data_IF_918425314886
#
_entry.id   IF_918425314886
#
_cell.length_a   1.000
_cell.length_b   1.000
_cell.length_c   1.000
_cell.angle_alpha   90.00
_cell.angle_beta   90.00
_cell.angle_gamma   90.00
#
_symmetry.space_group_name_H-M   'P 1'
#
loop_
_entity.id
_entity.type
_entity.pdbx_description
1 polymer ?
#
# COMPACT_ATOMS: atom_id res chain seq x y z
N UNK A 1 30.88 33.55 -6.49
CA UNK A 1 29.64 34.17 -5.94
C UNK A 1 28.54 33.50 -5.48
N UNK A 2 29.10 32.55 -5.26
CA UNK A 2 28.16 31.49 -4.34
C UNK A 2 28.47 31.33 -2.84
N UNK A 3 29.43 31.92 -2.34
CA UNK A 3 30.31 31.86 -0.83
C UNK A 3 29.97 31.72 0.22
N UNK A 4 28.29 32.10 0.31
CA UNK A 4 27.38 32.38 1.36
C UNK A 4 26.76 31.02 1.34
N UNK A 5 26.56 29.97 0.82
CA UNK A 5 25.63 28.67 0.62
C UNK A 5 26.60 28.27 1.60
N UNK A 6 25.87 27.55 2.47
CA UNK A 6 26.51 26.31 3.43
C UNK A 6 25.78 25.09 3.46
N UNK A 7 26.90 23.91 3.03
CA UNK A 7 26.67 22.85 2.21
C UNK A 7 25.62 22.06 3.59
N UNK A 8 24.52 21.55 3.14
CA UNK A 8 23.90 20.64 3.98
C UNK A 8 22.57 21.31 5.04
N UNK A 9 22.74 23.05 4.87
CA UNK A 9 21.80 23.40 5.39
C UNK A 9 20.22 23.66 4.83
N UNK A 10 20.10 23.59 3.68
CA UNK A 10 19.38 23.24 2.73
C UNK A 10 19.16 22.43 1.45
N UNK A 11 17.70 22.25 0.70
CA UNK A 11 18.40 21.48 -1.02
C UNK A 11 19.08 22.95 -1.65
N UNK A 12 20.10 22.26 -2.57
CA UNK A 12 20.63 23.20 -3.75
C UNK A 12 20.10 24.29 -4.24
N UNK A 13 18.50 23.48 -4.82
CA UNK A 13 17.70 24.66 -5.62
C UNK A 13 17.02 25.76 -5.11
N UNK A 14 16.89 25.22 -3.82
CA UNK A 14 16.45 26.27 -2.48
C UNK A 14 17.84 27.33 -2.56
N UNK A 15 18.51 26.91 -2.05
CA UNK A 15 19.77 28.27 -1.47
C UNK A 15 20.05 28.84 -2.80
N UNK A 16 20.20 28.32 -3.80
CA UNK A 16 20.34 28.38 -5.05
C UNK A 16 19.54 29.71 -5.28
N UNK A 17 18.15 29.30 -5.47
CA UNK A 17 16.90 30.66 -5.90
C UNK A 17 17.48 32.08 -5.02
N UNK A 18 17.58 31.72 -3.70
CA UNK A 18 17.63 32.25 -3.06
C UNK A 18 18.56 33.47 -2.69
N UNK A 19 19.83 32.60 -3.07
CA UNK A 19 20.77 33.81 -3.24
C UNK A 19 21.01 34.42 -4.32
N UNK A 20 20.64 34.05 -5.61
CA UNK A 20 20.12 34.29 -7.02
C UNK A 20 18.92 35.92 -6.93
N UNK A 21 18.48 35.43 -5.96
CA UNK A 21 17.25 36.53 -5.96
C UNK A 21 17.82 37.35 -4.37
N UNK A 22 18.74 37.44 -4.12
CA UNK A 22 19.40 38.38 -2.82
C UNK A 22 20.50 38.98 -3.87
N UNK A 23 21.09 38.57 -5.01
CA UNK A 23 21.94 38.69 -5.48
C UNK A 23 21.61 40.33 -6.59
N UNK A 24 20.43 39.73 -7.31
CA UNK A 24 19.66 40.29 -8.70
C UNK A 24 18.31 40.89 -8.60
N UNK A 25 17.69 40.60 -7.34
CA UNK A 25 16.34 40.95 -6.99
C UNK A 25 15.30 40.38 -7.89
N UNK A 26 15.87 39.73 -8.51
CA UNK A 26 14.94 38.65 -9.65
C UNK A 26 14.60 37.13 -8.93
N UNK A 27 13.58 37.15 -8.51
CA UNK A 27 12.79 35.58 -7.94
C UNK A 27 12.62 34.54 -9.37
N UNK A 28 13.87 33.34 -9.07
CA UNK A 28 13.58 32.20 -9.31
C UNK A 28 13.10 31.28 -9.06
N UNK A 29 11.65 30.77 -9.78
CA UNK A 29 11.01 30.02 -8.74
C UNK A 29 12.29 28.39 -9.06
N UNK A 30 11.35 27.77 -8.12
CA UNK A 30 12.35 25.76 -8.04
C UNK A 30 11.91 25.15 -8.71
N UNK A 31 10.98 24.95 -9.69
CA UNK A 31 10.92 24.51 -10.94
C UNK A 31 11.30 25.06 -12.28
N UNK A 32 12.23 26.49 -11.95
CA UNK A 32 13.10 27.11 -13.11
C UNK A 32 14.54 26.17 -13.06
N UNK A 33 14.58 25.17 -12.40
CA UNK A 33 15.71 24.59 -12.19
C UNK A 33 16.05 23.24 -12.93
N UNK A 34 16.33 23.13 -13.79
CA UNK A 34 15.70 21.88 -14.89
C UNK A 34 17.62 21.35 -14.49
N UNK A 35 17.63 20.57 -13.61
CA UNK A 35 19.38 19.60 -12.87
C UNK A 35 19.06 18.67 -14.66
N UNK A 36 18.63 17.96 -15.35
CA UNK A 36 18.73 17.48 -16.24
C UNK A 36 19.15 17.87 -17.34
N UNK A 37 19.27 19.38 -17.31
CA UNK A 37 20.48 19.70 -18.31
C UNK A 37 21.75 19.96 -18.10
N UNK A 38 21.86 19.96 -16.25
CA UNK A 38 23.10 20.06 -16.31
C UNK A 38 24.45 18.69 -16.54
N UNK A 39 25.42 19.02 -17.15
CA UNK A 39 26.20 18.04 -18.00
C UNK A 39 26.51 16.80 -16.91
N UNK A 40 26.46 15.63 -17.38
CA UNK A 40 26.68 14.55 -16.32
C UNK A 40 27.72 14.34 -15.14
N UNK A 41 28.77 15.24 -15.73
CA UNK A 41 30.17 15.13 -15.14
C UNK A 41 30.66 16.54 -14.47
N UNK A 42 29.28 17.52 -14.13
CA UNK A 42 28.92 17.93 -12.86
C UNK A 42 27.92 17.92 -12.03
N UNK A 43 27.61 16.63 -11.91
CA UNK A 43 26.50 15.69 -11.14
C UNK A 43 27.79 15.41 -10.36
N UNK A 44 26.80 15.39 -8.78
CA UNK A 44 26.86 14.36 -7.72
C UNK A 44 27.05 12.83 -8.31
N UNK A 45 28.06 11.98 -7.65
CA UNK A 45 28.34 10.92 -8.10
C UNK A 45 28.12 9.78 -6.84
N UNK A 46 27.25 9.09 -6.84
CA UNK A 46 27.01 8.11 -5.57
C UNK A 46 27.67 6.90 -5.63
N UNK A 47 28.54 6.57 -4.59
CA UNK A 47 29.52 5.06 -5.25
C UNK A 47 28.94 4.66 -3.52
N UNK A 48 28.44 3.58 -3.51
CA UNK A 48 28.84 2.43 -2.88
C UNK A 48 30.16 1.48 -2.38
N UNK A 49 30.42 1.52 -1.28
CA UNK A 49 32.00 0.63 -1.14
C UNK A 49 31.25 -0.49 -0.16
N UNK A 50 32.29 -2.09 -0.64
CA UNK A 50 32.45 -2.87 0.58
C UNK A 50 32.79 -2.63 1.23
N UNK A 51 33.06 -3.34 2.88
CA UNK A 51 33.64 -3.37 4.04
C UNK A 51 35.50 -3.29 3.54
N UNK A 52 35.59 -3.69 2.69
CA UNK A 52 37.10 -3.95 2.01
C UNK A 52 37.99 -2.37 1.12
N UNK A 53 36.55 -1.65 0.81
CA UNK A 53 37.17 -0.31 0.13
C UNK A 53 36.36 -0.72 -1.64
N UNK A 54 36.21 -1.71 -2.51
CA UNK A 54 35.81 -2.08 -3.14
C UNK A 54 34.73 -2.01 -3.73
N UNK A 55 34.36 -0.70 -4.91
CA UNK A 55 33.56 0.05 -5.42
C UNK A 55 32.26 -1.22 -5.68
N UNK A 56 30.95 -1.47 -4.94
CA UNK A 56 30.09 -2.58 -5.16
C UNK A 56 28.98 -1.88 -6.28
N UNK A 57 29.11 -0.36 -6.59
CA UNK A 57 28.42 0.20 -7.42
C UNK A 57 28.17 1.50 -7.67
N UNK A 58 28.31 2.02 -8.37
CA UNK A 58 28.63 3.99 -8.98
C UNK A 58 26.85 4.55 -9.80
N UNK A 59 25.81 5.38 -9.28
CA UNK A 59 25.34 5.87 -9.70
C UNK A 59 25.45 7.47 -10.06
N UNK A 60 24.40 8.30 -10.38
CA UNK A 60 24.46 9.81 -10.27
C UNK A 60 22.61 9.86 -9.96
N UNK A 61 21.78 8.69 -9.50
CA UNK A 61 20.46 8.77 -9.06
C UNK A 61 20.54 8.18 -7.72
N UNK A 62 21.03 8.51 -6.58
CA UNK A 62 21.18 7.99 -4.79
C UNK A 62 19.55 6.94 -5.03
N UNK A 63 18.71 6.95 -5.77
CA UNK A 63 16.98 6.27 -5.32
C UNK A 63 17.08 5.07 -6.49
N UNK A 64 17.59 5.10 -8.09
CA UNK A 64 17.84 3.91 -8.45
C UNK A 64 19.18 3.20 -7.86
N UNK A 65 20.22 4.04 -7.28
CA UNK A 65 21.16 2.89 -6.62
C UNK A 65 20.82 2.09 -5.85
N UNK A 66 19.89 2.94 -4.74
CA UNK A 66 19.58 2.25 -3.37
C UNK A 66 18.55 1.32 -3.33
N UNK A 67 17.72 1.18 -4.88
CA UNK A 67 16.74 0.26 -5.10
C UNK A 67 17.57 -0.83 -6.19
N UNK A 68 18.29 -0.43 -6.78
CA UNK A 68 19.47 -1.63 -7.02
C UNK A 68 19.98 -2.71 -5.78
N UNK A 69 20.60 -1.56 -4.95
CA UNK A 69 21.30 -2.52 -3.86
C UNK A 69 20.69 -2.76 -2.73
N UNK A 70 18.97 -2.52 -3.18
CA UNK A 70 17.87 -2.96 -1.44
C UNK A 70 18.01 -4.76 -1.33
N UNK A 71 18.49 -5.62 -2.22
CA UNK A 71 18.66 -6.88 -2.29
C UNK A 71 19.77 -6.74 -0.75
N UNK A 72 20.77 -6.22 -1.30
CA UNK A 72 22.20 -6.89 -1.42
C UNK A 72 22.39 -6.26 0.69
N UNK A 73 22.05 -4.78 0.25
CA UNK A 73 21.62 -3.93 2.17
C UNK A 73 20.77 -4.55 2.61
N UNK A 74 19.67 -5.67 1.99
CA UNK A 74 18.92 -6.33 3.50
C UNK A 74 19.63 -7.57 3.92
N UNK A 75 20.06 -8.43 2.83
CA UNK A 75 20.54 -9.38 3.03
C UNK A 75 21.91 -8.93 4.33
N UNK A 76 22.63 -7.90 3.85
CA UNK A 76 24.12 -7.24 4.45
C UNK A 76 23.74 -7.27 6.07
N UNK A 77 22.33 -6.50 6.22
CA UNK A 77 21.98 -6.16 7.62
C UNK A 77 21.28 -7.00 8.09
N UNK A 78 20.51 -7.86 7.48
CA UNK A 78 20.15 -9.30 8.16
C UNK A 78 21.19 -10.15 8.83
N UNK A 79 22.06 -10.62 7.72
CA UNK A 79 23.35 -11.21 8.61
C UNK A 79 24.03 -10.36 9.63
N UNK A 80 23.79 -9.13 9.45
CA UNK A 80 24.79 -8.52 10.66
C UNK A 80 23.97 -8.45 12.15
N UNK A 81 22.71 -7.74 12.07
CA UNK A 81 22.03 -8.33 13.17
C UNK A 81 21.36 -8.98 13.59
N UNK A 82 20.39 -10.07 12.66
CA UNK A 82 19.63 -11.28 13.00
C UNK A 82 19.82 -11.53 14.01
N UNK A 83 21.03 -12.17 14.33
CA UNK A 83 21.40 -13.09 15.44
C UNK A 83 20.65 -14.08 16.36
N UNK A 84 20.27 -13.73 17.54
CA UNK A 84 19.43 -14.12 18.49
C UNK A 84 18.08 -13.86 17.85
N UNK A 85 18.10 -12.38 17.23
CA UNK A 85 16.37 -12.00 17.38
C UNK A 85 15.71 -13.14 15.88
N UNK A 86 16.02 -13.62 14.93
CA UNK A 86 15.93 -14.60 14.57
C UNK A 86 14.87 -15.81 14.92
N UNK A 87 13.35 -15.71 14.23
CA UNK A 87 12.90 -17.25 15.03
C UNK A 87 12.26 -17.72 14.03
N UNK A 88 11.95 -18.88 13.89
CA UNK A 88 11.07 -19.56 13.10
C UNK A 88 9.32 -20.25 13.41
N UNK A 89 8.46 -20.51 12.73
CA UNK A 89 7.20 -21.43 12.85
C UNK A 89 6.44 -21.41 14.08
N UNK A 90 6.33 -19.44 14.44
CA UNK A 90 6.06 -18.74 15.84
C UNK A 90 4.53 -19.63 15.56
N UNK A 91 3.64 -20.17 16.43
CA UNK A 91 1.98 -19.80 16.43
C UNK A 91 1.94 -19.20 17.72
N UNK A 92 2.55 -18.49 18.52
CA UNK A 92 2.21 -17.62 19.47
C UNK A 92 3.22 -17.33 19.96
N UNK A 93 2.73 -16.20 20.72
CA UNK A 93 4.47 -14.94 21.34
C UNK A 93 5.34 -15.90 22.32
N UNK A 94 6.82 -15.84 22.05
CA UNK A 94 7.64 -16.71 22.60
C UNK A 94 7.33 -16.85 23.44
N UNK A 95 7.72 -17.48 24.70
CA UNK A 95 7.52 -17.86 26.06
C UNK A 95 9.11 -17.23 26.81
N UNK A 96 10.03 -16.75 26.04
CA UNK A 96 11.25 -16.18 26.56
C UNK A 96 11.29 -14.92 25.70
N UNK A 97 10.71 -14.41 25.18
CA UNK A 97 10.50 -13.08 24.69
C UNK A 97 9.39 -12.02 25.37
N UNK A 98 10.04 -11.44 26.40
CA UNK A 98 9.23 -10.44 26.90
C UNK A 98 8.60 -9.21 25.71
N UNK A 99 9.54 -8.91 25.04
CA UNK A 99 9.55 -7.47 24.28
C UNK A 99 10.40 -7.73 23.19
N UNK A 100 9.86 -7.64 21.60
CA UNK A 100 10.35 -7.70 20.33
C UNK A 100 10.65 -6.45 20.27
N UNK A 101 12.54 -5.87 20.47
CA UNK A 101 12.71 -4.04 20.17
C UNK A 101 12.61 -3.71 19.08
N UNK A 102 12.00 -2.72 18.81
CA UNK A 102 12.27 -1.85 17.92
C UNK A 102 12.87 -1.58 17.21
N UNK A 103 14.28 -1.29 17.39
CA UNK A 103 15.73 -1.51 16.95
C UNK A 103 16.78 -1.93 17.27
N UNK A 104 17.63 -2.72 16.36
CA UNK A 104 18.92 -3.40 16.92
C UNK A 104 20.15 -3.02 16.35
N UNK A 105 20.92 -2.47 17.10
CA UNK A 105 22.33 -2.15 16.67
C UNK A 105 23.61 -3.23 16.78
N UNK A 106 24.63 -2.98 15.82
CA UNK A 106 25.63 -4.09 16.00
C UNK A 106 26.80 -2.97 15.13
N UNK A 107 27.73 -2.80 15.65
CA UNK A 107 28.99 -2.57 14.85
C UNK A 107 29.45 -3.87 14.33
N UNK A 108 29.62 -3.09 12.79
CA UNK A 108 30.40 -4.49 12.22
C UNK A 108 31.60 -3.68 10.99
N UNK A 109 33.08 -3.98 10.99
CA UNK A 109 33.67 -3.04 10.39
C UNK A 109 33.70 -1.80 10.49
N UNK A 110 33.54 -1.27 12.19
CA UNK A 110 33.36 -0.47 12.36
C UNK A 110 32.51 1.11 12.10
N UNK A 111 31.56 0.14 11.36
CA UNK A 111 30.25 0.81 10.78
C UNK A 111 29.08 0.45 11.66
N UNK A 112 28.40 1.68 12.63
CA UNK A 112 27.02 1.06 13.10
C UNK A 112 25.86 0.86 12.07
N UNK A 113 25.66 -0.31 12.32
CA UNK A 113 24.40 -1.27 11.25
C UNK A 113 23.29 -1.27 12.47
N UNK A 114 22.23 -0.94 11.56
CA UNK A 114 20.59 -0.91 12.32
C UNK A 114 19.95 -1.85 11.91
N UNK A 115 19.11 -2.81 12.39
CA UNK A 115 17.85 -3.20 12.16
C UNK A 115 17.00 -3.44 12.69
N UNK A 116 16.05 -3.35 12.20
CA UNK A 116 14.25 -3.45 12.38
C UNK A 116 13.70 -4.59 12.82
N UNK A 117 13.71 -5.45 13.82
CA UNK A 117 12.60 -6.76 14.16
C UNK A 117 11.22 -6.77 13.94
N UNK A 118 10.79 -7.72 13.49
CA UNK A 118 9.09 -7.46 13.06
C UNK A 118 9.05 -9.26 12.98
N UNK A 119 7.56 -8.91 13.30
CA UNK A 119 6.61 -10.34 13.21
C UNK A 119 6.61 -10.35 11.60
N UNK A 120 6.60 -11.31 10.88
CA UNK A 120 6.27 -11.63 9.43
C UNK A 120 5.18 -12.80 9.10
N UNK A 121 4.71 -12.67 8.40
CA UNK A 121 3.61 -13.71 7.93
C UNK A 121 4.09 -14.70 7.53
N UNK A 122 4.36 -16.31 7.58
CA UNK A 122 4.79 -17.17 6.97
C UNK A 122 4.02 -17.91 6.45
N UNK A 123 2.79 -18.12 6.17
CA UNK A 123 1.05 -18.75 6.37
C UNK A 123 0.91 -19.71 6.93
N UNK A 124 1.66 -20.27 7.59
CA UNK A 124 0.97 -21.17 8.61
C UNK A 124 1.42 -21.20 9.63
N UNK A 125 2.48 -20.45 9.91
CA UNK A 125 3.20 -19.72 11.33
C UNK A 125 3.47 -18.14 10.72
N UNK A 126 4.01 -18.00 12.07
CA UNK A 126 5.03 -16.16 11.88
C UNK A 126 6.45 -16.36 12.40
N UNK A 127 7.42 -15.86 11.74
CA UNK A 127 8.79 -15.78 11.52
C UNK A 127 8.83 -14.80 12.60
N UNK A 128 10.57 -14.21 13.15
CA UNK A 128 10.55 -13.02 13.49
C UNK A 128 11.91 -12.66 12.44
N UNK A 129 12.21 -11.90 11.45
CA UNK A 129 12.83 -11.01 10.88
C UNK A 129 13.43 -9.78 11.05
N UNK A 130 14.72 -9.63 10.58
CA UNK A 130 15.48 -8.26 10.97
C UNK A 130 15.62 -7.21 9.63
N UNK A 131 14.80 -6.47 9.42
CA UNK A 131 14.66 -5.63 8.37
C UNK A 131 15.52 -4.04 8.18
N UNK A 132 15.63 -3.72 7.00
CA UNK A 132 17.02 -2.89 6.95
C UNK A 132 16.18 -1.63 7.30
N UNK A 133 14.55 -1.28 6.96
CA UNK A 133 14.04 0.24 6.95
C UNK A 133 12.80 -0.66 8.08
N UNK A 134 12.32 0.81 8.49
CA UNK A 134 11.12 1.02 9.26
C UNK A 134 9.92 0.93 8.85
N UNK A 135 9.83 1.30 7.24
CA UNK A 135 8.97 1.05 6.73
C UNK A 135 8.13 -0.58 6.35
N UNK A 136 9.56 -1.33 5.98
CA UNK A 136 9.61 -2.69 5.58
C UNK A 136 9.14 -3.13 7.07
N UNK A 137 9.87 -2.82 7.91
CA UNK A 137 9.60 -3.43 9.63
C UNK A 137 7.87 -2.81 10.15
N UNK A 138 7.48 -2.06 9.39
CA UNK A 138 5.84 -1.85 9.57
C UNK A 138 4.91 -2.76 9.07
N UNK A 139 5.30 -2.65 7.58
CA UNK A 139 4.91 -3.46 6.53
C UNK A 139 4.60 -4.91 7.33
N UNK A 140 6.15 -5.44 7.40
CA UNK A 140 6.18 -7.26 7.95
C UNK A 140 5.11 -7.23 9.68
N UNK A 141 5.35 -6.11 10.13
CA UNK A 141 4.51 -5.95 11.55
C UNK A 141 3.28 -6.02 11.57
N UNK A 142 2.47 -5.79 10.66
CA UNK A 142 1.28 -5.70 10.63
C UNK A 142 0.60 -7.15 10.01
N UNK A 143 1.15 -7.69 9.41
CA UNK A 143 0.81 -8.96 8.80
C UNK A 143 1.20 -9.84 9.34
N UNK A 144 2.57 -9.79 10.52
CA UNK A 144 2.78 -10.82 11.15
C UNK A 144 1.95 -11.01 12.48
N UNK A 145 1.88 -9.38 12.97
CA UNK A 145 0.95 -9.69 14.10
C UNK A 145 -0.45 -9.90 14.07
N UNK A 146 -1.38 -10.06 12.81
CA UNK A 146 -2.56 -10.40 12.46
C UNK A 146 -2.28 -11.98 12.41
N UNK A 147 -1.51 -12.70 11.41
CA UNK A 147 -1.05 -14.20 11.65
C UNK A 147 -0.89 -14.41 12.70
N UNK A 148 -0.49 -14.23 14.08
CA UNK A 148 -0.20 -14.64 15.11
C UNK A 148 -1.14 -14.60 16.20
N UNK A 149 -1.94 -13.58 16.10
CA UNK A 149 -3.06 -13.13 16.41
C UNK A 149 -4.55 -14.63 15.95
N UNK A 150 -4.71 -14.43 14.56
CA UNK A 150 -5.34 -15.81 13.75
C UNK A 150 -4.77 -16.77 14.54
N UNK A 151 -3.54 -17.38 14.88
CA UNK A 151 -3.46 -18.28 15.23
C UNK A 151 -2.91 -18.74 16.84
N UNK A 152 -3.46 -17.87 17.46
CA UNK A 152 -3.61 -17.81 18.70
C UNK A 152 -4.69 -17.71 18.80
N UNK A 153 -6.52 -17.54 17.91
CA UNK A 153 -7.02 -17.52 18.91
C UNK A 153 -8.18 -19.04 17.45
N UNK A 154 -8.76 -19.21 18.39
CA UNK A 154 -9.82 -20.29 17.55
C UNK A 154 -11.13 -19.69 16.21
N UNK A 155 -10.36 -20.51 15.53
CA UNK A 155 -11.04 -20.10 13.89
C UNK A 155 -12.38 -19.72 14.21
N UNK A 156 -13.33 -18.37 13.82
CA UNK A 156 -14.57 -17.97 13.85
C UNK A 156 -15.29 -18.64 12.81
N UNK A 157 -14.70 -19.56 12.21
CA UNK A 157 -15.28 -20.43 10.84
C UNK A 157 -16.85 -20.97 10.76
N UNK A 158 -16.95 -21.69 11.62
CA UNK A 158 -17.77 -22.71 12.29
C UNK A 158 -19.07 -21.60 12.47
N UNK A 159 -18.89 -20.51 13.32
CA UNK A 159 -19.76 -19.21 13.94
C UNK A 159 -20.32 -18.78 12.36
N UNK A 160 -19.26 -18.08 11.81
CA UNK A 160 -19.71 -17.06 10.51
C UNK A 160 -20.79 -18.41 10.05
N UNK A 161 -20.10 -19.35 9.42
CA UNK A 161 -21.00 -20.14 8.62
C UNK A 161 -22.21 -20.12 8.54
N UNK A 162 -22.58 -20.74 10.03
CA UNK A 162 -24.07 -20.86 10.62
C UNK A 162 -24.73 -19.12 10.12
N UNK A 163 -24.09 -18.44 11.03
CA UNK A 163 -24.61 -17.11 10.80
C UNK A 163 -25.16 -16.55 9.30
N UNK A 164 -24.63 -17.26 8.06
CA UNK A 164 -24.92 -17.02 6.86
C UNK A 164 -26.60 -17.49 6.72
N UNK A 165 -27.26 -17.14 5.88
CA UNK A 165 -28.69 -17.67 5.39
C UNK A 165 -28.56 -18.25 4.01
N UNK A 166 -29.29 -19.43 3.14
CA UNK A 166 -28.77 -20.18 1.74
C UNK A 166 -28.60 -19.17 1.10
N UNK A 167 -29.11 -18.50 0.83
CA UNK A 167 -28.99 -17.19 0.00
C UNK A 167 -27.63 -16.19 -0.50
N UNK A 168 -27.19 -15.90 0.94
CA UNK A 168 -26.05 -15.30 1.05
C UNK A 168 -24.90 -15.87 0.83
N UNK A 169 -24.89 -17.29 1.19
CA UNK A 169 -24.20 -18.90 0.78
C UNK A 169 -23.92 -18.85 -0.66
N UNK A 170 -25.14 -18.84 -1.28
CA UNK A 170 -25.28 -19.06 -3.03
C UNK A 170 -24.52 -17.60 -2.85
N UNK A 171 -24.52 -16.72 -3.19
CA UNK A 171 -24.26 -15.38 -3.77
C UNK A 171 -22.68 -15.55 -3.32
N UNK A 172 -21.82 -15.64 -2.44
CA UNK A 172 -20.49 -15.41 -2.09
C UNK A 172 -20.16 -16.72 -2.33
N UNK A 173 -20.59 -17.85 -2.94
CA UNK A 173 -19.72 -18.83 -3.27
C UNK A 173 -19.01 -18.37 -5.05
N UNK A 174 -19.59 -17.57 -5.40
CA UNK A 174 -19.02 -17.05 -6.52
C UNK A 174 -18.61 -15.75 -6.62
N UNK A 175 -17.05 -15.99 -5.43
CA UNK A 175 -16.69 -14.49 -5.43
C UNK A 175 -15.54 -14.62 -5.70
N UNK A 176 -14.61 -13.20 -5.56
CA UNK A 176 -13.33 -12.87 -6.30
C UNK A 176 -12.14 -13.69 -5.50
N UNK A 177 -12.35 -14.10 -4.59
CA UNK A 177 -11.73 -15.37 -3.53
C UNK A 177 -11.30 -16.40 -4.22
N UNK A 178 -12.28 -17.03 -5.31
CA UNK A 178 -12.33 -18.01 -5.12
C UNK A 178 -13.28 -19.53 -4.70
N UNK A 179 -13.55 -19.16 -3.48
CA UNK A 179 -14.07 -20.42 -2.58
C UNK A 179 -14.77 -19.45 -1.43
N UNK A 180 -16.18 -19.75 -0.94
CA UNK A 180 -17.06 -18.99 0.18
C UNK A 180 -15.47 -19.15 1.30
N UNK A 181 -14.91 -20.51 1.63
CA UNK A 181 -13.96 -20.40 3.02
C UNK A 181 -12.87 -19.39 2.66
N UNK A 182 -12.06 -18.82 1.46
CA UNK A 182 -11.35 -17.78 1.07
C UNK A 182 -12.18 -16.52 1.82
N UNK A 183 -13.13 -16.48 1.17
CA UNK A 183 -13.88 -14.91 1.45
C UNK A 183 -13.87 -14.93 3.14
N UNK A 184 -14.38 -15.85 3.77
CA UNK A 184 -14.44 -15.82 5.14
C UNK A 184 -13.38 -15.45 6.07
N UNK A 185 -12.06 -16.82 5.48
CA UNK A 185 -10.74 -16.06 6.21
C UNK A 185 -10.50 -14.74 5.50
N UNK A 186 -10.39 -13.90 4.47
CA UNK A 186 -10.24 -12.89 4.36
C UNK A 186 -10.89 -11.97 5.33
N UNK A 187 -12.39 -12.04 5.43
CA UNK A 187 -12.88 -11.47 6.25
C UNK A 187 -12.53 -11.21 7.85
N UNK A 188 -12.25 -12.33 8.16
CA UNK A 188 -11.86 -12.63 9.23
C UNK A 188 -10.13 -12.11 9.56
N UNK A 189 -9.09 -12.08 8.80
CA UNK A 189 -8.10 -10.91 8.49
C UNK A 189 -8.22 -9.46 8.82
N UNK A 190 -9.72 -8.87 7.59
CA UNK A 190 -9.89 -7.55 7.91
C UNK A 190 -10.52 -7.41 9.15
N UNK A 191 -11.76 -8.62 9.78
CA UNK A 191 -11.50 -8.32 11.44
C UNK A 191 -10.43 -8.33 12.39
N UNK A 192 -9.32 -9.26 12.05
CA UNK A 192 -8.39 -8.92 12.82
C UNK A 192 -7.62 -7.81 13.28
N UNK A 193 -7.46 -6.93 11.47
CA UNK A 193 -6.95 -5.81 11.33
C UNK A 193 -7.59 -4.62 12.25
N UNK A 194 -8.84 -4.68 12.55
CA UNK A 194 -9.65 -3.60 12.83
C UNK A 194 -9.64 -3.90 14.34
N UNK A 195 -9.57 -5.07 14.99
CA UNK A 195 -9.16 -5.63 16.70
C UNK A 195 -7.91 -5.19 17.01
N UNK A 196 -7.43 -4.66 15.87
CA UNK A 196 -5.49 -4.81 16.24
C UNK A 196 -5.32 -3.18 15.03
N UNK A 197 -5.83 -2.20 15.70
CA UNK A 197 -5.32 -1.25 14.78
C UNK A 197 -3.52 -0.69 15.05
N UNK A 198 -3.14 -1.28 16.24
CA UNK A 198 -1.66 -0.93 16.13
C UNK A 198 -1.03 -1.99 16.68
N UNK A 199 0.03 -2.37 16.56
CA UNK A 199 1.15 -3.32 16.36
C UNK A 199 1.30 -3.27 18.07
N UNK A 200 1.97 -4.62 18.30
CA UNK A 200 1.76 -4.75 19.94
C UNK A 200 3.44 -5.52 20.19
N UNK A 201 4.20 -4.66 20.97
CA UNK A 201 5.51 -5.14 21.44
C UNK A 201 6.03 -6.02 21.80
N UNK A 202 5.06 -6.03 23.03
CA UNK A 202 5.56 -7.05 24.00
C UNK A 202 4.55 -7.88 24.36
N UNK A 203 4.93 -9.38 25.06
CA UNK A 203 3.85 -10.30 25.70
C UNK A 203 2.50 -9.96 25.88
N UNK A 204 3.13 -9.03 26.97
CA UNK A 204 2.12 -8.76 27.85
C UNK A 204 0.61 -7.82 27.05
N UNK A 205 1.37 -6.81 25.99
CA UNK A 205 -0.10 -6.25 25.22
C UNK A 205 -0.49 -7.26 24.02
N UNK A 206 0.33 -8.41 23.53
CA UNK A 206 -0.35 -9.00 22.68
C UNK A 206 -1.23 -9.87 23.65
N UNK A 207 -0.96 -10.10 24.76
CA UNK A 207 -2.03 -11.43 25.81
C UNK A 207 -3.07 -10.74 25.67
N UNK A 208 -3.22 -8.94 26.44
CA UNK A 208 -4.38 -8.49 26.23
C UNK A 208 -5.05 -8.42 24.69
N UNK A 209 -4.25 -8.20 24.13
CA UNK A 209 -4.64 -7.84 22.04
C UNK A 209 -6.02 -9.29 22.13
N UNK A 210 -5.13 -10.35 22.31
CA UNK A 210 -5.80 -11.45 22.05
C UNK A 210 -6.84 -11.67 22.68
N UNK A 211 -6.81 -11.58 23.95
CA UNK A 211 -8.07 -12.01 25.23
C UNK A 211 -9.54 -10.60 24.84
N UNK A 212 -9.37 -9.61 23.89
CA UNK A 212 -10.17 -8.70 23.53
C UNK A 212 -10.61 -9.65 22.55
N UNK A 213 -9.86 -9.27 21.50
CA UNK A 213 -10.02 -9.93 20.06
C UNK A 213 -10.89 -11.12 20.35
N UNK A 214 -10.49 -12.77 20.71
CA UNK A 214 -10.93 -13.54 20.71
C UNK A 214 -12.61 -13.45 20.79
N UNK A 215 -13.01 -12.62 22.30
CA UNK A 215 -14.18 -12.20 22.39
C UNK A 215 -14.79 -11.66 21.45
N UNK A 216 -14.78 -10.61 19.98
CA UNK A 216 -15.07 -10.15 18.76
C UNK A 216 -14.92 -10.35 17.65
N UNK A 217 -13.74 -11.06 17.60
CA UNK A 217 -13.22 -12.11 16.21
C UNK A 217 -14.55 -12.64 15.69
N UNK A 218 -15.48 -13.73 16.40
CA UNK A 218 -16.54 -13.96 15.67
C UNK A 218 -17.84 -13.00 15.03
N UNK A 219 -17.96 -12.18 15.85
CA UNK A 219 -19.48 -10.85 15.88
C UNK A 219 -18.73 -9.91 14.34
N UNK A 220 -17.33 -9.66 14.98
CA UNK A 220 -16.28 -8.40 13.82
C UNK A 220 -16.76 -9.35 12.25
N UNK A 221 -16.25 -10.43 12.18
CA UNK A 221 -15.88 -11.36 10.96
C UNK A 221 -17.35 -11.17 10.49
N UNK A 222 -18.56 -11.72 11.13
CA UNK A 222 -19.75 -11.32 10.57
C UNK A 222 -20.56 -10.02 9.95
N UNK A 223 -19.71 -9.43 10.71
CA UNK A 223 -20.45 -7.88 10.69
C UNK A 223 -19.91 -7.34 8.83
N UNK A 224 -18.59 -8.15 8.78
CA UNK A 224 -17.21 -7.45 7.80
C UNK A 224 -18.22 -8.77 6.31
N UNK A 225 -18.27 -9.74 6.70
CA UNK A 225 -18.75 -10.71 5.60
C UNK A 225 -20.42 -10.04 4.90
N UNK A 226 -21.17 -9.20 6.04
CA UNK A 226 -22.69 -8.56 5.43
C UNK A 226 -21.90 -7.80 4.75
N UNK A 227 -21.33 -6.63 5.21
CA UNK A 227 -20.40 -5.43 4.09
C UNK A 227 -19.99 -6.31 2.46
N UNK A 228 -19.01 -7.21 2.90
CA UNK A 228 -18.53 -7.96 1.46
C UNK A 228 -19.64 -8.37 0.88
N UNK A 229 -20.66 -8.74 1.07
CA UNK A 229 -21.70 -9.51 0.19
C UNK A 229 -22.47 -8.12 -0.60
N UNK A 230 -22.39 -7.04 -0.32
CA UNK A 230 -22.91 -5.50 -1.13
C UNK A 230 -21.81 -5.58 -2.08
N UNK A 231 -20.60 -6.08 -1.77
CA UNK A 231 -19.58 -5.92 -3.03
C UNK A 231 -19.56 -6.98 -3.87
N UNK A 232 -19.95 -8.08 -3.52
CA UNK A 232 -20.25 -9.35 -4.32
C UNK A 232 -21.28 -9.21 -5.16
N UNK A 233 -22.39 -8.77 -4.56
CA UNK A 233 -23.30 -8.62 -5.14
C UNK A 233 -23.80 -7.57 -6.14
N UNK A 234 -23.09 -6.43 -6.00
CA UNK A 234 -22.82 -5.20 -7.03
C UNK A 234 -21.91 -5.92 -8.44
N UNK A 235 -20.44 -6.61 -8.05
CA UNK A 235 -19.71 -7.27 -8.89
C UNK A 235 -20.47 -8.17 -9.84
N UNK A 236 -21.29 -9.35 -9.17
CA UNK A 236 -21.93 -10.58 -9.58
C UNK A 236 -22.94 -9.89 -10.78
N UNK A 237 -23.82 -8.62 -9.96
CA UNK A 237 -24.58 -8.00 -11.51
C UNK A 237 -23.54 -7.34 -12.21
N UNK A 238 -22.45 -6.67 -12.60
CA UNK A 238 -21.65 -6.15 -13.34
C UNK A 238 -20.85 -7.55 -14.01
N UNK A 239 -20.67 -8.53 -13.66
CA UNK A 239 -20.05 -9.53 -14.47
C UNK A 239 -21.00 -9.85 -15.25
N UNK A 240 -22.51 -9.89 -14.96
CA UNK A 240 -23.23 -10.65 -15.88
C UNK A 240 -24.00 -9.40 -16.82
N UNK A 241 -23.42 -8.10 -16.53
CA UNK A 241 -23.78 -6.86 -17.78
C UNK A 241 -22.76 -6.72 -18.83
N UNK A 242 -21.77 -6.91 -17.90
CA UNK A 242 -20.26 -6.70 -18.85
C UNK A 242 -20.35 -7.69 -20.19
N UNK A 243 -20.02 -7.42 -21.64
CA UNK A 243 -19.81 -8.14 -22.61
C UNK A 243 -18.68 -8.92 -22.25
N UNK A 244 -18.92 -10.20 -22.98
CA UNK A 244 -17.55 -10.92 -23.58
C UNK A 244 -17.02 -10.56 -24.35
N UNK A 245 -17.31 -10.09 -25.37
CA UNK A 245 -16.94 -9.52 -26.43
C UNK A 245 -17.09 -8.15 -26.94
N UNK A 246 -16.26 -6.93 -27.06
CA UNK A 246 -16.67 -5.76 -26.44
C UNK A 246 -16.78 -4.83 -27.84
N UNK A 247 -17.72 -4.60 -27.93
CA UNK A 247 -17.85 -3.60 -29.70
C UNK A 247 -16.86 -2.63 -29.71
N UNK A 248 -16.10 -2.57 -31.29
CA UNK A 248 -14.65 -2.21 -31.40
C UNK A 248 -15.06 -0.28 -31.20
N UNK A 249 -16.34 0.23 -30.92
CA UNK A 249 -16.34 1.57 -30.68
C UNK A 249 -15.89 2.03 -28.92
N UNK A 250 -16.25 0.75 -28.33
CA UNK A 250 -16.01 0.74 -26.57
C UNK A 250 -14.80 -0.11 -26.10
N UNK A 251 -14.13 -0.97 -26.93
CA UNK A 251 -13.10 -1.89 -26.55
C UNK A 251 -12.25 -1.00 -25.39
N UNK A 252 -11.47 0.16 -25.38
CA UNK A 252 -10.77 0.81 -24.76
C UNK A 252 -11.63 0.92 -23.23
N UNK A 253 -13.08 1.25 -23.46
CA UNK A 253 -13.34 1.72 -21.90
C UNK A 253 -14.04 0.47 -21.53
N UNK A 254 -14.27 -0.55 -22.11
CA UNK A 254 -14.33 -1.84 -21.47
C UNK A 254 -13.28 -2.86 -20.73
N UNK A 255 -12.20 -2.78 -21.11
CA UNK A 255 -10.96 -2.72 -20.90
C UNK A 255 -10.49 -1.90 -19.66
N UNK A 256 -10.56 -0.78 -19.91
CA UNK A 256 -10.00 0.03 -18.52
C UNK A 256 -11.36 -0.33 -16.79
N UNK A 257 -12.73 -0.99 -17.35
CA UNK A 257 -13.37 -1.23 -16.72
C UNK A 257 -12.97 -2.33 -16.22
N UNK A 258 -12.49 -3.49 -16.63
CA UNK A 258 -12.15 -4.72 -16.58
C UNK A 258 -10.47 -4.51 -15.47
N UNK A 259 -9.99 -3.86 -16.12
CA UNK A 259 -8.73 -3.27 -15.15
C UNK A 259 -9.06 -2.93 -13.86
N UNK A 260 -9.55 -1.85 -14.33
CA UNK A 260 -10.55 -1.19 -12.24
C UNK A 260 -11.00 -2.25 -11.56
N UNK A 261 -11.75 -3.54 -12.14
CA UNK A 261 -12.33 -4.25 -11.64
C UNK A 261 -11.24 -5.59 -10.75
N UNK A 262 -9.94 -5.54 -11.54
CA UNK A 262 -9.24 -6.31 -11.69
C UNK A 262 -8.52 -5.95 -10.19
N UNK A 263 -8.06 -4.73 -10.08
CA UNK A 263 -7.86 -4.22 -9.07
C UNK A 263 -8.35 -3.85 -7.75
N UNK A 264 -9.36 -3.81 -8.36
CA UNK A 264 -10.60 -3.41 -6.87
C UNK A 264 -10.76 -5.02 -6.31
N UNK A 265 -10.63 -5.95 -6.88
CA UNK A 265 -11.63 -7.13 -6.89
C UNK A 265 -10.39 -8.16 -6.78
N UNK A 266 -9.08 -8.11 -6.59
CA UNK A 266 -8.11 -9.09 -6.31
C UNK A 266 -8.70 -10.61 -5.05
N UNK A 267 -7.51 -11.64 -5.48
CA UNK A 267 -8.07 -12.27 -3.82
C UNK A 267 -7.25 -11.78 -2.92
N UNK A 268 -7.98 -11.63 -1.73
CA UNK A 268 -7.93 -10.87 -0.59
C UNK A 268 -8.26 -9.75 -0.27
N UNK A 269 -9.23 -8.99 -1.62
CA UNK A 269 -9.44 -8.01 -1.79
C UNK A 269 -10.24 -7.00 -0.24
N UNK A 270 -10.73 -8.18 0.77
CA UNK A 270 -11.58 -7.84 2.25
C UNK A 270 -10.68 -7.05 2.89
N UNK A 271 -9.39 -7.41 3.15
CA UNK A 271 -8.45 -7.75 3.83
C UNK A 271 -7.86 -5.97 3.04
N UNK A 272 -7.58 -6.22 2.05
CA UNK A 272 -6.58 -5.62 1.52
C UNK A 272 -7.21 -3.72 1.48
N UNK A 273 -8.30 -4.07 1.51
CA UNK A 273 -9.33 -2.55 0.73
C UNK A 273 -9.68 -2.06 2.70
N UNK A 274 -9.86 -3.19 3.54
CA UNK A 274 -9.43 -2.87 5.37
C UNK A 274 -11.64 -2.73 5.20
N UNK A 275 -11.78 -2.90 6.47
CA UNK A 275 -12.91 -3.01 6.99
C UNK A 275 -14.18 -1.92 6.60
N UNK A 276 -13.48 -0.85 7.02
CA UNK A 276 -13.76 0.53 7.33
C UNK A 276 -14.01 1.20 5.79
N UNK A 277 -14.04 0.70 4.91
CA UNK A 277 -14.12 1.25 3.38
C UNK A 277 -14.92 -0.10 2.28
N UNK A 278 -15.06 -0.98 2.83
CA UNK A 278 -16.15 -1.91 1.90
C UNK A 278 -17.29 -1.62 1.69
N UNK A 279 -17.94 -0.35 2.49
CA UNK A 279 -19.14 0.49 2.01
C UNK A 279 -18.69 1.22 0.62
N UNK A 280 -17.52 1.83 0.96
CA UNK A 280 -17.13 2.91 -0.67
C UNK A 280 -16.74 1.90 -1.86
N UNK A 281 -16.06 0.67 -1.51
CA UNK A 281 -15.98 -0.59 -2.37
C UNK A 281 -17.34 -0.93 -2.91
N UNK A 282 -17.92 -1.27 -2.43
CA UNK A 282 -19.68 -1.55 -3.14
C UNK A 282 -19.69 -0.29 -3.78
N UNK A 283 -19.67 1.04 -3.28
CA UNK A 283 -20.37 2.33 -4.05
C UNK A 283 -19.00 2.46 -5.72
N UNK A 284 -17.70 2.05 -5.38
CA UNK A 284 -16.77 2.26 -6.87
C UNK A 284 -16.83 0.66 -7.59
N UNK A 285 -17.81 -0.20 -7.27
CA UNK A 285 -18.28 -1.13 -8.20
C UNK A 285 -19.60 -0.72 -8.78
N UNK A 286 -20.69 -0.08 -8.06
CA UNK A 286 -21.76 0.47 -8.23
C UNK A 286 -21.64 1.35 -9.18
N UNK A 287 -20.96 2.50 -9.03
CA UNK A 287 -20.16 3.35 -10.06
C UNK A 287 -19.69 3.16 -11.14
N UNK A 288 -18.76 1.81 -11.48
CA UNK A 288 -18.57 1.29 -12.39
C UNK A 288 -19.92 0.36 -13.45
N UNK A 289 -20.45 -0.09 -12.56
CA UNK A 289 -22.11 -0.66 -13.61
C UNK A 289 -22.74 1.03 -13.80
N UNK A 290 -22.72 2.32 -13.12
CA UNK A 290 -23.46 3.45 -13.92
C UNK A 290 -22.63 3.47 -15.68
N UNK A 291 -21.62 3.75 -14.94
CA UNK A 291 -20.28 3.57 -16.28
C UNK A 291 -20.69 2.78 -17.37
N UNK A 292 -21.09 1.45 -17.57
CA UNK A 292 -21.34 0.43 -17.93
C UNK A 292 -22.69 0.99 -19.13
N UNK A 293 -23.67 1.31 -18.16
CA UNK A 293 -25.42 1.27 -18.74
C UNK A 293 -25.14 2.75 -19.57
N UNK A 294 -24.30 3.58 -19.82
CA UNK A 294 -24.37 4.81 -19.93
C UNK A 294 -23.31 5.14 -21.03
N UNK A 295 -22.26 4.14 -21.31
CA UNK A 295 -21.67 4.33 -22.08
C UNK A 295 -22.05 4.25 -24.07
N UNK A 296 -22.87 2.76 -23.96
CA UNK A 296 -23.52 3.71 -25.12
C UNK A 296 -24.01 4.32 -25.73
N UNK A 297 -24.50 4.98 -25.18
CA UNK A 297 -24.77 6.75 -25.45
C UNK A 297 -23.99 7.43 -25.77
N UNK A 298 -22.94 7.46 -25.00
CA UNK A 298 -21.54 8.88 -24.97
C UNK A 298 -20.43 7.92 -24.59
N UNK A 299 -19.79 7.39 -25.64
CA UNK A 299 -18.60 7.10 -26.11
C UNK A 299 -17.78 7.91 -26.17
N UNK A 300 -17.42 9.18 -26.59
CA UNK A 300 -16.54 10.12 -26.54
C UNK A 300 -16.35 10.68 -25.43
N UNK A 301 -17.61 11.14 -24.97
CA UNK A 301 -17.53 11.93 -23.59
C UNK A 301 -16.69 10.91 -22.65
N UNK A 302 -17.17 9.68 -22.68
CA UNK A 302 -16.34 8.16 -21.57
C UNK A 302 -14.70 8.34 -21.68
N UNK A 303 -14.42 8.28 -23.20
CA UNK A 303 -12.92 8.86 -23.53
C UNK A 303 -12.49 9.74 -22.81
N UNK A 304 -12.81 10.54 -23.22
CA UNK A 304 -12.21 12.07 -22.44
C UNK A 304 -12.61 12.34 -21.18
N UNK A 305 -13.27 11.22 -20.26
CA UNK A 305 -13.18 11.29 -18.65
C UNK A 305 -12.38 10.17 -18.13
N UNK A 306 -12.11 8.96 -19.06
CA UNK A 306 -11.00 8.11 -19.14
C UNK A 306 -9.69 8.39 -19.66
N UNK A 307 -9.45 9.49 -20.26
CA UNK A 307 -7.95 10.68 -20.30
C UNK A 307 -7.71 11.10 -19.07
N UNK A 308 -8.27 11.48 -18.30
CA UNK A 308 -8.67 12.55 -17.14
C UNK A 308 -8.06 11.59 -15.96
N UNK A 309 -8.84 10.81 -16.14
CA UNK A 309 -8.17 9.37 -14.93
C UNK A 309 -7.13 8.60 -15.17
N UNK A 310 -6.69 8.20 -16.79
CA UNK A 310 -5.32 7.84 -17.01
C UNK A 310 -3.99 8.84 -16.80
N UNK A 311 -4.15 10.14 -17.06
CA UNK A 311 -3.53 11.42 -16.36
C UNK A 311 -2.97 10.88 -15.04
N UNK A 312 -3.93 11.30 -13.93
CA UNK A 312 -3.41 11.02 -12.55
C UNK A 312 -3.12 9.34 -12.40
N UNK A 313 -3.58 8.08 -12.86
CA UNK A 313 -2.90 7.47 -13.02
C UNK A 313 -1.28 6.62 -13.08
N UNK A 314 -0.98 7.94 -14.38
CA UNK A 314 0.43 7.51 -15.08
C UNK A 314 1.64 8.50 -14.02
N UNK A 315 0.49 9.31 -13.05
CA UNK A 315 1.61 10.12 -12.38
C UNK A 315 1.35 9.56 -10.76
N UNK A 316 0.80 8.87 -10.61
CA UNK A 316 0.87 8.04 -9.35
C UNK A 316 1.86 6.39 -9.12
N UNK A 317 1.62 6.15 -10.98
CA UNK A 317 2.78 5.19 -11.23
C UNK A 317 4.28 5.71 -11.14
N UNK A 318 4.05 6.92 -11.97
CA UNK A 318 5.34 7.81 -12.03
C UNK A 318 5.64 7.63 -10.55
N UNK A 319 4.92 8.21 -8.93
CA UNK A 319 4.84 8.52 -7.94
C UNK A 319 6.08 6.81 -7.45
N UNK A 320 5.17 5.64 -7.72
CA UNK A 320 5.33 4.64 -7.49
C UNK A 320 6.72 4.14 -7.50
N UNK A 321 7.47 4.67 -8.95
CA UNK A 321 8.67 3.98 -9.19
C UNK A 321 9.90 4.64 -8.77
N UNK A 322 9.51 6.09 -7.85
CA UNK A 322 9.91 7.15 -7.70
C UNK A 322 10.15 6.38 -6.34
N UNK A 323 9.25 6.38 -5.58
CA UNK A 323 9.33 6.09 -4.07
C UNK A 323 10.98 5.17 -3.31
N UNK A 324 11.45 5.52 -2.10
CA UNK A 324 11.82 4.49 -1.80
C UNK A 324 11.50 3.01 -1.33
N UNK A 325 12.19 2.39 -1.58
CA UNK A 325 11.87 0.67 -0.73
C UNK A 325 10.85 0.51 0.53
N UNK A 326 9.53 0.20 0.51
CA UNK A 326 8.88 -0.07 1.11
C UNK A 326 7.90 1.31 1.54
N UNK A 327 7.84 2.12 0.89
CA UNK A 327 7.20 3.54 1.08
C UNK A 327 5.81 2.76 0.20
N UNK A 328 6.11 2.89 -0.29
CA UNK A 328 4.83 2.13 -1.87
C UNK A 328 3.36 1.98 -0.51
N UNK A 329 3.68 1.07 0.32
CA UNK A 329 2.88 0.79 1.28
C UNK A 329 2.09 1.39 2.41
N UNK A 330 3.04 2.63 2.51
CA UNK A 330 2.61 3.80 3.18
C UNK A 330 1.20 4.19 3.11
N UNK A 331 0.75 4.62 4.14
CA UNK A 331 -1.01 5.35 4.13
C UNK A 331 -1.13 6.06 3.06
N UNK A 332 -0.72 7.38 3.01
CA UNK A 332 -0.82 8.12 2.79
C UNK A 332 -0.61 8.36 0.84
N UNK A 333 0.38 6.92 0.46
CA UNK A 333 0.83 6.78 -0.66
C UNK A 333 -0.17 5.81 -1.42
N UNK A 334 -1.06 4.95 -0.33
CA UNK A 334 -2.16 4.40 -0.58
C UNK A 334 -3.43 5.02 -0.73
N UNK A 335 -3.65 5.89 0.41
CA UNK A 335 -4.92 6.88 0.39
C UNK A 335 -5.03 7.72 -1.16
N UNK A 336 -3.86 7.99 -2.15
CA UNK A 336 -4.28 8.25 -3.30
C UNK A 336 -4.53 7.95 -4.25
N UNK A 337 -4.55 6.02 -4.31
CA UNK A 337 -5.04 5.27 -4.90
C UNK A 337 -6.42 5.35 -4.76
N UNK A 338 -6.92 5.11 -3.34
CA UNK A 338 -8.40 6.22 -3.08
C UNK A 338 -9.00 6.64 -3.67
N UNK A 339 -8.19 8.07 -3.34
CA UNK A 339 -8.85 9.20 -4.35
C UNK A 339 -8.95 9.11 -5.89
N UNK A 340 -8.34 8.52 -6.57
CA UNK A 340 -8.58 8.36 -7.52
C UNK A 340 -9.60 7.35 -7.96
N UNK A 341 -10.17 6.61 -7.01
CA UNK A 341 -11.37 6.05 -7.17
C UNK A 341 -12.57 6.92 -6.99
N UNK A 342 -12.28 8.00 -5.96
CA UNK A 342 -13.50 8.98 -5.54
C UNK A 342 -13.87 9.73 -6.99
N UNK A 343 -11.95 10.07 -8.13
CA UNK A 343 -12.48 10.72 -9.30
C UNK A 343 -13.21 10.16 -10.03
N UNK A 344 -13.12 8.69 -10.33
CA UNK A 344 -14.17 7.88 -11.40
C UNK A 344 -15.46 8.06 -10.95
N UNK A 345 -15.97 7.96 -9.43
CA UNK A 345 -17.44 8.17 -9.18
C UNK A 345 -17.75 9.47 -9.71
N UNK A 346 -16.90 10.19 -9.18
CA UNK A 346 -17.45 11.99 -9.69
C UNK A 346 -17.87 12.81 -11.13
N UNK A 347 -16.75 11.34 -11.64
CA UNK A 347 -16.90 11.69 -13.44
C UNK A 347 -18.39 10.84 -14.05
N UNK A 348 -18.09 9.77 -14.04
CA UNK A 348 -19.36 8.39 -13.76
C UNK A 348 -20.61 8.19 -13.74
N UNK A 349 -20.73 8.56 -11.84
CA UNK A 349 -21.82 8.45 -11.66
C UNK A 349 -21.85 9.29 -10.12
N UNK A 350 -21.72 10.55 -10.26
CA UNK A 350 -21.76 11.82 -9.53
C UNK A 350 -23.42 11.61 -8.71
N UNK A 351 -24.35 10.93 -8.77
CA UNK A 351 -25.38 10.80 -7.70
C UNK A 351 -25.43 9.48 -6.93
N UNK A 352 -24.32 9.09 -6.74
CA UNK A 352 -23.50 7.91 -5.55
C UNK A 352 -22.95 8.89 -4.68
N UNK A 353 -22.16 9.72 -4.49
CA UNK A 353 -21.51 11.01 -3.90
C UNK A 353 -19.95 10.17 -3.78
N UNK A 354 -19.62 11.17 -3.74
CA UNK A 354 -18.38 10.92 -2.86
C UNK A 354 -17.84 11.09 -1.91
N UNK A 355 -16.58 10.46 -0.84
CA UNK A 355 -16.52 10.59 0.67
C UNK A 355 -15.69 11.90 0.93
N UNK A 356 -15.29 12.53 -0.18
CA UNK A 356 -14.69 13.29 -0.48
C UNK A 356 -14.62 14.34 -1.19
N UNK A 357 -14.10 15.56 -1.17
CA UNK A 357 -14.22 16.30 -2.27
C UNK A 357 -12.89 16.24 -3.01
N UNK A 358 -13.07 15.72 -4.60
CA UNK A 358 -12.04 15.62 -6.02
C UNK A 358 -12.13 16.29 -6.58
N UNK A 359 -11.27 16.21 -7.10
CA UNK A 359 -10.78 16.77 -8.61
C UNK A 359 -9.20 16.11 -9.09
N UNK A 360 -8.89 15.99 -10.15
CA UNK A 360 -7.73 15.92 -10.70
C UNK A 360 -6.33 16.67 -10.08
N UNK A 361 -6.33 18.01 -9.82
CA UNK A 361 -5.32 19.24 -9.61
C UNK A 361 -5.44 18.60 -7.39
N UNK A 362 -6.63 18.23 -7.46
CA UNK A 362 -6.65 17.50 -5.79
C UNK A 362 -5.18 16.46 -5.28
N UNK A 363 -5.73 15.23 -6.63
CA UNK A 363 -4.88 14.19 -6.96
C UNK A 363 -3.60 14.57 -6.96
N UNK A 364 -3.09 15.45 -8.27
CA UNK A 364 -1.54 15.71 -8.16
C UNK A 364 -1.35 16.63 -7.30
N UNK A 365 -1.96 17.50 -6.42
CA UNK A 365 -1.11 18.07 -5.21
C UNK A 365 -0.96 17.27 -4.36
N UNK A 366 -1.81 15.81 -3.68
CA UNK A 366 -1.56 14.90 -2.92
C UNK A 366 -0.38 14.19 -3.53
N UNK A 367 0.07 13.65 -4.30
CA UNK A 367 1.21 13.22 -5.51
C UNK A 367 2.43 13.84 -5.21
N UNK A 368 2.20 15.23 -5.27
CA UNK A 368 3.67 16.13 -4.90
C UNK A 368 3.79 16.54 -3.66
N UNK A 369 2.77 16.34 -2.94
CA UNK A 369 3.37 16.51 -1.24
C UNK A 369 4.07 14.62 -0.82
N UNK A 370 3.25 13.99 -1.90
CA UNK A 370 3.80 12.58 -1.31
C UNK A 370 5.52 11.84 -2.04
N UNK A 371 6.18 12.96 -2.84
CA UNK A 371 7.09 12.82 -3.26
C UNK A 371 8.52 13.37 -2.25
#
# INVERSE_FOLDING_TARGET
>A
MLRNLEPGSEPLVYALGRELHRLSGIRVPTDAFDLDKVPPHLRVTFVVESADGAEVARDKNLNALQQRLAGSTRQAVAAAVAGQWERSGLRAWPDDLPELPHTVEQVSGGHTVRGYPALADAGTSVDIHVFATESEQRAAMATGARRLLRLSIPSPMKTVERGLDPRSRLLLSSNPDGSLSALLDDCADAATDLLAPVPVWTRAEFTALRDRAAQSLAATTLDIVRRAEKVVQAWSELQVALPTKAPAAQSEAIADIRDQLDRLLDAGFVAATGAARLTDLARYVNAIGKRLERLPQGVEADRERMHRVHAVEDAYDDLLRDLPAGRADDPDIRDIAWFIEELRVSLWAQQLGTARAVSEQRILKAINAAR
#
